data_IF_607456423903
#
_entry.id   IF_607456423903
#
_cell.length_a   1.000
_cell.length_b   1.000
_cell.length_c   1.000
_cell.angle_alpha   90.00
_cell.angle_beta   90.00
_cell.angle_gamma   90.00
#
_symmetry.space_group_name_H-M   'P 1'
#
loop_
_entity.id
_entity.type
_entity.pdbx_description
1 polymer ?
#
# COMPACT_ATOMS: atom_id res chain seq x y z
N UNK A 1 11.22 10.35 -2.64
CA UNK A 1 10.20 9.05 -2.28
C UNK A 1 11.38 8.73 -1.21
N UNK A 2 10.47 8.58 0.32
CA UNK A 2 10.71 8.33 2.10
C UNK A 2 10.85 6.91 1.89
N UNK A 3 11.72 5.57 2.37
CA UNK A 3 11.07 4.63 2.91
C UNK A 3 10.50 4.98 4.12
N UNK A 4 8.91 4.19 4.51
CA UNK A 4 9.17 4.11 5.82
C UNK A 4 9.18 3.25 6.87
N UNK A 5 8.58 1.90 5.88
CA UNK A 5 8.81 0.80 6.57
C UNK A 5 8.79 -0.93 5.92
N UNK A 6 9.48 -1.07 5.93
CA UNK A 6 9.74 -2.45 5.03
C UNK A 6 9.92 -3.62 5.58
N UNK A 7 8.79 -4.72 5.63
CA UNK A 7 8.43 -6.15 6.00
C UNK A 7 7.65 -6.81 6.34
N UNK A 8 7.97 -8.14 6.50
CA UNK A 8 6.80 -9.08 6.58
C UNK A 8 5.79 -8.40 7.85
N UNK A 9 4.31 -8.51 7.69
CA UNK A 9 3.70 -8.45 8.78
C UNK A 9 2.34 -9.61 8.69
N UNK A 10 2.00 -9.98 9.67
CA UNK A 10 0.83 -10.98 9.82
C UNK A 10 -0.37 -10.55 9.58
N UNK A 11 -1.59 -10.92 8.87
CA UNK A 11 -2.95 -10.46 9.25
C UNK A 11 -3.59 -9.38 10.28
N UNK A 12 -3.16 -9.64 11.57
CA UNK A 12 -3.40 -9.08 12.71
C UNK A 12 -2.98 -7.81 12.86
N UNK A 13 -1.82 -7.07 12.02
CA UNK A 13 -1.44 -5.68 11.68
C UNK A 13 -2.25 -5.04 9.94
N UNK A 14 -3.69 -5.86 9.35
CA UNK A 14 -3.69 -5.42 8.80
C UNK A 14 -5.50 -4.71 9.52
N UNK A 15 -5.84 -3.29 9.54
CA UNK A 15 -7.05 -2.92 9.97
C UNK A 15 -7.59 -2.72 8.77
N UNK A 16 -7.77 -1.66 8.20
CA UNK A 16 -8.41 -1.45 7.15
C UNK A 16 -8.56 -1.79 6.39
N UNK A 17 -7.27 -2.39 5.58
CA UNK A 17 -7.07 -2.64 4.55
C UNK A 17 -7.01 -4.47 4.70
N UNK A 18 -7.42 -5.16 5.70
CA UNK A 18 -8.04 -6.47 4.99
C UNK A 18 -9.27 -6.52 4.29
N UNK A 19 -10.04 -5.64 4.39
CA UNK A 19 -11.05 -5.98 3.63
C UNK A 19 -10.60 -5.73 2.09
N UNK A 20 -9.85 -4.93 2.02
CA UNK A 20 -9.44 -5.25 0.62
C UNK A 20 -8.22 -6.42 -0.14
N UNK A 21 -7.46 -7.08 1.30
CA UNK A 21 -6.68 -7.79 0.74
C UNK A 21 -7.35 -9.25 0.82
N UNK A 22 -7.05 -10.33 0.57
CA UNK A 22 -7.46 -11.88 0.97
C UNK A 22 -7.47 -12.45 1.92
N UNK A 23 -7.68 -13.33 2.79
CA UNK A 23 -6.98 -13.89 3.54
C UNK A 23 -5.82 -14.68 3.25
N UNK A 24 -4.39 -14.40 3.79
CA UNK A 24 -3.18 -15.15 3.96
C UNK A 24 -2.80 -14.78 4.79
N UNK A 25 -1.62 -15.95 5.43
CA UNK A 25 -1.18 -15.81 7.11
C UNK A 25 0.30 -14.93 7.05
N UNK A 26 0.46 -14.03 5.95
CA UNK A 26 1.80 -13.11 5.69
C UNK A 26 1.52 -12.47 4.87
N UNK A 27 1.75 -11.47 4.76
CA UNK A 27 1.97 -10.33 3.48
C UNK A 27 3.45 -9.69 3.64
N UNK A 28 4.16 -9.26 2.95
CA UNK A 28 5.50 -8.09 2.66
C UNK A 28 4.62 -6.94 2.77
N UNK A 29 5.03 -5.81 3.44
CA UNK A 29 4.15 -4.54 3.48
C UNK A 29 5.75 -3.58 3.21
N UNK A 30 5.65 -2.50 1.80
CA UNK A 30 6.56 -1.74 1.94
C UNK A 30 5.57 -0.42 2.15
N UNK A 31 5.66 0.25 3.20
CA UNK A 31 5.34 1.68 3.20
C UNK A 31 6.27 2.66 2.45
N UNK A 32 5.67 3.82 1.97
CA UNK A 32 6.53 4.93 0.94
C UNK A 32 5.99 6.25 0.97
N UNK A 33 6.22 7.36 1.49
CA UNK A 33 6.09 8.36 1.19
C UNK A 33 6.34 8.94 0.22
N UNK A 34 5.27 9.13 -0.83
CA UNK A 34 5.41 9.84 -2.16
C UNK A 34 4.73 11.60 -1.73
N UNK A 35 6.30 12.32 -1.88
CA UNK A 35 5.50 13.22 -2.40
C UNK A 35 5.84 13.82 -3.85
N UNK A 36 4.56 13.73 -4.05
CA UNK A 36 3.87 13.70 -5.50
C UNK A 36 3.46 15.26 -5.37
N UNK A 37 4.04 16.08 -6.83
CA UNK A 37 3.69 17.54 -6.75
C UNK A 37 2.49 17.26 -7.78
N UNK A 38 1.42 17.00 -7.03
CA UNK A 38 -0.11 16.91 -7.92
C UNK A 38 0.03 15.87 -9.24
N UNK A 39 1.33 15.46 -9.49
CA UNK A 39 0.66 14.69 -11.46
C UNK A 39 0.75 12.94 -10.46
N UNK A 40 -0.06 12.41 -11.45
CA UNK A 40 0.14 11.01 -11.38
C UNK A 40 0.62 9.79 -12.61
N UNK A 41 2.36 9.02 -11.48
CA UNK A 41 2.51 8.17 -12.40
C UNK A 41 2.67 6.89 -12.78
N UNK A 42 1.10 6.45 -12.74
CA UNK A 42 0.52 5.43 -12.62
C UNK A 42 -0.89 6.04 -13.09
N UNK A 43 -1.26 5.68 -14.66
CA UNK A 43 -2.29 5.45 -15.23
C UNK A 43 -3.21 4.57 -14.99
N UNK A 44 -4.71 5.20 -14.58
CA UNK A 44 -5.54 4.11 -14.01
C UNK A 44 -6.25 4.36 -12.31
N UNK A 45 -4.72 4.74 -11.61
CA UNK A 45 -4.98 5.15 -10.19
C UNK A 45 -6.15 6.50 -9.85
N UNK A 46 -7.28 6.59 -9.09
CA UNK A 46 -7.64 7.33 -9.09
C UNK A 46 -7.23 8.56 -7.61
N UNK A 47 -6.30 8.79 -7.91
CA UNK A 47 -5.40 9.55 -6.45
C UNK A 47 -6.04 10.92 -6.41
N UNK A 48 -7.15 11.07 -5.62
CA UNK A 48 -7.26 12.53 -4.73
C UNK A 48 -6.04 12.79 -4.90
N UNK A 49 -6.05 14.06 -5.36
CA UNK A 49 -4.78 15.37 -5.09
C UNK A 49 -4.58 15.80 -3.35
N UNK A 50 -3.64 14.97 -3.39
CA UNK A 50 -2.46 15.57 -2.28
C UNK A 50 -1.34 15.68 -2.61
N UNK A 51 -0.63 16.41 -1.57
CA UNK A 51 0.90 16.55 -1.94
C UNK A 51 1.41 15.89 -0.73
N UNK A 52 1.06 15.16 -0.14
CA UNK A 52 2.29 14.27 0.96
C UNK A 52 1.14 12.78 0.48
N UNK A 53 1.66 11.59 0.07
CA UNK A 53 0.33 10.16 -0.04
C UNK A 53 1.07 9.12 0.84
N UNK A 54 0.46 8.48 1.81
CA UNK A 54 1.90 7.15 1.91
C UNK A 54 1.24 5.98 1.15
N UNK A 55 1.87 5.88 0.67
CA UNK A 55 1.92 3.89 -0.65
C UNK A 55 2.41 2.89 0.31
N UNK A 56 1.07 1.76 0.31
CA UNK A 56 1.54 0.95 0.83
C UNK A 56 1.76 -0.02 -0.64
N UNK A 57 2.53 -0.88 -0.32
CA UNK A 57 2.85 -1.56 -1.88
C UNK A 57 2.55 -3.12 -0.76
N UNK A 58 1.56 -3.61 -1.39
CA UNK A 58 1.51 -5.29 -0.47
C UNK A 58 2.09 -6.70 -1.84
N UNK A 59 2.72 -7.19 -0.97
CA UNK A 59 3.09 -8.76 -2.11
C UNK A 59 2.23 -9.52 -0.51
N UNK A 60 1.85 -10.16 -1.75
CA UNK A 60 1.40 -12.21 -0.64
C UNK A 60 1.21 -12.67 -2.12
N UNK A 61 1.59 -13.78 -1.51
CA UNK A 61 1.42 -15.25 -2.55
C UNK A 61 -0.39 -15.63 -2.00
N UNK A 62 -1.14 -15.97 -3.58
CA UNK A 62 -2.13 -16.05 -3.03
C UNK A 62 -2.49 -17.05 -3.98
N UNK A 63 -2.84 -18.38 -3.34
CA UNK A 63 -3.07 -19.19 -4.50
C UNK A 63 -1.99 -19.81 -4.99
N UNK A 64 -0.61 -19.55 -4.81
CA UNK A 64 0.38 -20.11 -5.43
C UNK A 64 1.27 -19.00 -6.59
N UNK A 65 0.44 -17.41 -6.33
CA UNK A 65 0.62 -16.73 -7.63
C UNK A 65 1.20 -15.31 -6.68
N UNK A 66 1.87 -15.37 -6.82
CA UNK A 66 2.81 -13.83 -6.54
C UNK A 66 1.59 -12.49 -7.43
N UNK A 67 0.76 -11.88 -6.05
CA UNK A 67 0.09 -10.63 -6.10
C UNK A 67 0.48 -9.56 -5.94
N UNK A 68 0.13 -8.12 -6.07
CA UNK A 68 0.85 -6.87 -5.72
C UNK A 68 -0.42 -5.86 -5.38
N UNK A 69 -0.82 -5.22 -4.53
CA UNK A 69 -1.70 -4.40 -4.53
C UNK A 69 -1.12 -3.21 -3.80
N UNK A 70 -1.56 -1.80 -4.47
CA UNK A 70 -0.92 -0.68 -3.71
C UNK A 70 -2.29 0.17 -2.95
N UNK A 71 -2.02 0.81 -1.88
CA UNK A 71 -3.14 1.15 -0.80
C UNK A 71 -2.13 2.35 -0.70
N UNK A 72 -3.49 3.52 -1.05
CA UNK A 72 -3.26 5.11 -0.89
C UNK A 72 -3.79 5.74 0.23
N UNK A 73 -2.88 5.75 1.53
CA UNK A 73 -3.88 6.48 3.35
C UNK A 73 -3.23 8.12 2.57
N UNK A 74 -3.89 8.35 2.55
CA UNK A 74 -4.36 9.96 3.07
C UNK A 74 -4.26 9.92 4.80
N UNK A 75 -2.45 10.42 5.20
CA UNK A 75 -2.44 11.13 6.53
C UNK A 75 -3.34 11.92 6.70
N UNK A 76 -4.61 11.69 7.52
CA UNK A 76 -5.54 13.27 7.85
C UNK A 76 -4.35 14.02 8.85
N UNK A 77 -3.65 14.91 8.49
CA UNK A 77 -2.99 16.03 9.54
C UNK A 77 -3.81 17.06 10.46
#
# INVERSE_FOLDING_TARGET
MTLVNEGYIGRDALTDEAALLPDEPRYWLREIILNADGEPWLPGARWRRSRRCVVRNWRYSSSGKLRWADTCLRRRH
#
